data_IF_039657403133
#
_entry.id   IF_039657403133
#
_cell.length_a   1.000
_cell.length_b   1.000
_cell.length_c   1.000
_cell.angle_alpha   90.00
_cell.angle_beta   90.00
_cell.angle_gamma   90.00
#
_symmetry.space_group_name_H-M   'P 1'
#
loop_
_entity.id
_entity.type
_entity.pdbx_description
1 polymer ?
#
# COMPACT_ATOMS: atom_id res chain seq x y z
N UNK A 1 47.66 16.91 34.97
CA UNK A 1 47.35 16.88 33.26
C UNK A 1 46.72 15.68 33.10
N UNK A 2 45.60 16.01 32.25
CA UNK A 2 44.32 14.70 31.75
C UNK A 2 44.32 14.69 30.51
N UNK A 3 44.62 13.72 29.86
CA UNK A 3 43.83 13.78 28.40
C UNK A 3 42.27 13.07 28.65
N UNK A 4 40.94 13.70 27.86
CA UNK A 4 39.93 14.02 28.34
C UNK A 4 39.53 12.83 27.66
N UNK A 5 38.21 11.74 28.28
CA UNK A 5 37.47 11.39 27.41
C UNK A 5 36.87 11.38 26.38
N UNK A 6 36.61 10.73 25.62
CA UNK A 6 35.67 10.99 24.13
C UNK A 6 35.10 9.98 23.96
N UNK A 7 34.54 8.97 24.34
CA UNK A 7 33.31 7.96 24.08
C UNK A 7 32.22 8.70 23.49
N UNK A 8 32.47 8.44 22.15
CA UNK A 8 31.61 8.72 21.09
C UNK A 8 30.30 7.73 20.95
N UNK A 9 28.87 8.11 20.91
CA UNK A 9 27.89 7.22 21.32
C UNK A 9 27.47 7.02 19.31
N UNK A 10 27.46 5.82 18.93
CA UNK A 10 27.41 5.39 17.60
C UNK A 10 25.50 5.12 18.09
N UNK A 11 25.13 6.27 18.03
CA UNK A 11 23.57 6.02 18.18
C UNK A 11 22.88 5.53 16.15
N UNK A 12 22.96 4.00 16.63
CA UNK A 12 21.96 3.38 15.82
C UNK A 12 20.85 3.40 15.66
N UNK A 13 20.65 4.42 14.15
CA UNK A 13 18.98 4.70 13.91
C UNK A 13 18.29 3.54 13.05
N UNK A 14 17.83 2.69 13.94
CA UNK A 14 16.85 1.63 13.56
C UNK A 14 15.46 1.92 12.54
N UNK A 15 15.57 2.11 11.39
CA UNK A 15 14.53 2.11 10.34
C UNK A 15 13.77 1.02 10.92
N UNK A 16 12.66 1.22 11.47
CA UNK A 16 11.46 0.05 11.74
C UNK A 16 10.95 -0.32 10.01
N UNK A 17 11.45 -0.64 9.41
CA UNK A 17 10.07 -0.94 8.44
C UNK A 17 9.16 -2.01 9.44
N UNK A 18 7.79 -1.07 8.92
CA UNK A 18 6.35 -2.25 9.63
C UNK A 18 6.25 -2.73 7.95
N UNK A 19 6.72 -3.75 7.75
CA UNK A 19 6.43 -5.06 6.89
C UNK A 19 4.94 -5.44 7.25
N UNK A 20 3.56 -4.49 6.95
CA UNK A 20 2.41 -5.66 7.02
C UNK A 20 2.20 -6.15 5.68
N UNK A 21 2.51 -7.71 6.04
CA UNK A 21 2.31 -9.06 5.28
C UNK A 21 0.67 -8.86 5.30
N UNK A 22 0.10 -8.11 4.46
CA UNK A 22 -1.16 -8.87 4.38
C UNK A 22 -1.28 -10.63 3.52
N UNK A 23 -1.02 -11.56 4.53
CA UNK A 23 -1.03 -13.18 4.21
C UNK A 23 -2.42 -13.33 4.30
N UNK A 24 -3.04 -13.64 2.89
CA UNK A 24 -4.30 -14.47 2.66
C UNK A 24 -5.08 -13.52 1.81
N UNK A 25 -4.60 -12.84 0.63
CA UNK A 25 -5.32 -12.35 -0.47
C UNK A 25 -6.02 -13.52 -1.39
N UNK A 26 -7.02 -13.63 -1.15
CA UNK A 26 -8.04 -14.77 -1.75
C UNK A 26 -8.23 -13.98 -3.42
N UNK A 27 -7.40 -14.48 -4.19
CA UNK A 27 -7.68 -13.71 -5.85
C UNK A 27 -9.48 -14.72 -6.76
N UNK A 28 -10.00 -13.99 -7.39
CA UNK A 28 -11.01 -14.70 -8.39
C UNK A 28 -10.47 -15.09 -9.77
N UNK A 29 -10.69 -15.77 -10.52
CA UNK A 29 -10.26 -16.24 -11.98
C UNK A 29 -10.19 -15.30 -12.78
N UNK A 30 -10.70 -14.39 -12.40
CA UNK A 30 -10.36 -12.51 -13.51
C UNK A 30 -8.92 -11.87 -12.48
N UNK A 31 -8.47 -12.41 -11.46
CA UNK A 31 -7.75 -11.89 -10.84
C UNK A 31 -7.38 -10.55 -9.74
N UNK A 32 -8.83 -10.13 -9.82
CA UNK A 32 -9.39 -9.57 -8.59
C UNK A 32 -9.51 -9.67 -7.31
N UNK A 33 -9.29 -9.12 -6.18
CA UNK A 33 -9.10 -9.88 -4.75
C UNK A 33 -10.65 -9.82 -4.81
N UNK A 34 -10.71 -11.27 -3.89
CA UNK A 34 -12.14 -11.51 -3.88
C UNK A 34 -12.79 -10.70 -2.32
N UNK A 35 -12.06 -10.27 -1.45
CA UNK A 35 -12.25 -9.42 -0.36
C UNK A 35 -11.21 -8.62 -0.08
N UNK A 36 -11.74 -7.40 -0.67
CA UNK A 36 -10.69 -6.29 -0.14
C UNK A 36 -10.16 -6.18 1.17
N UNK A 37 -9.16 -5.62 2.23
CA UNK A 37 -8.78 -5.90 2.83
C UNK A 37 -9.90 -4.59 4.01
N UNK A 38 -10.31 -4.79 4.94
CA UNK A 38 -11.21 -3.43 5.76
C UNK A 38 -10.20 -2.28 5.73
N UNK A 39 -9.11 -2.30 6.27
CA UNK A 39 -8.22 -1.47 5.96
C UNK A 39 -7.76 -0.35 5.04
N UNK A 40 -7.98 -1.28 3.45
CA UNK A 40 -7.21 -1.05 2.67
C UNK A 40 -9.09 0.29 1.96
N UNK A 41 -10.23 -1.22 2.21
CA UNK A 41 -11.35 -0.47 2.07
C UNK A 41 -11.79 1.44 2.56
N UNK A 42 -11.44 1.13 3.81
CA UNK A 42 -11.23 2.36 4.63
C UNK A 42 -10.75 3.41 4.47
N UNK A 43 -9.55 3.21 3.53
CA UNK A 43 -8.62 4.41 3.22
C UNK A 43 -8.96 5.08 2.22
N UNK A 44 -9.70 4.06 1.11
CA UNK A 44 -10.06 4.41 -0.60
C UNK A 44 -10.68 5.79 -0.52
N UNK A 45 -10.98 6.36 -1.19
CA UNK A 45 -11.79 7.76 -1.61
C UNK A 45 -12.67 7.24 -2.40
N UNK A 46 -13.61 7.99 -2.15
CA UNK A 46 -15.04 7.20 -2.95
C UNK A 46 -15.28 7.39 -3.97
N UNK A 47 -15.82 7.30 -4.74
CA UNK A 47 -16.29 6.28 -6.28
C UNK A 47 -15.50 5.92 -7.08
N UNK A 48 -14.60 4.98 -5.98
CA UNK A 48 -13.35 3.51 -6.67
C UNK A 48 -14.18 2.55 -6.58
N UNK A 49 -14.11 1.60 -7.93
CA UNK A 49 -14.65 0.41 -7.76
C UNK A 49 -14.16 -0.69 -7.03
N UNK A 50 -14.26 -0.87 -5.63
CA UNK A 50 -13.49 -2.16 -4.80
C UNK A 50 -13.91 -3.08 -4.82
N UNK A 51 -14.65 -3.90 -5.86
CA UNK A 51 -14.71 -5.27 -6.61
C UNK A 51 -14.16 -5.60 -7.97
N UNK A 52 -13.24 -4.76 -7.89
CA UNK A 52 -11.94 -4.80 -9.31
C UNK A 52 -10.87 -4.43 -8.89
N UNK A 53 -10.73 -5.18 -8.04
CA UNK A 53 -8.92 -4.18 -7.05
C UNK A 53 -8.00 -5.56 -7.26
N UNK A 54 -6.67 -5.24 -7.83
CA UNK A 54 -5.63 -6.18 -7.63
C UNK A 54 -4.26 -5.72 -7.56
N UNK A 55 -3.78 -6.28 -6.29
CA UNK A 55 -2.46 -5.72 -5.68
C UNK A 55 -1.99 -6.40 -7.02
N UNK A 56 -0.75 -5.11 -7.52
CA UNK A 56 0.23 -5.36 -8.73
C UNK A 56 1.63 -5.53 -8.22
N UNK A 57 2.73 -5.56 -8.76
CA UNK A 57 4.06 -6.19 -8.99
C UNK A 57 4.88 -4.62 -8.34
N UNK A 58 4.21 -3.68 -8.44
CA UNK A 58 4.52 -2.61 -7.91
C UNK A 58 4.08 -2.70 -6.01
N UNK A 59 3.86 -3.03 -4.97
CA UNK A 59 3.16 -3.39 -4.05
C UNK A 59 2.05 -2.27 -4.03
N UNK A 60 1.35 -2.04 -5.17
CA UNK A 60 -0.03 -1.14 -4.98
C UNK A 60 -1.60 -1.95 -5.02
N UNK A 61 -2.47 -0.93 -4.80
CA UNK A 61 -3.81 -1.79 -5.23
C UNK A 61 -3.71 -0.65 -6.05
N UNK A 62 -4.59 -1.19 -7.35
CA UNK A 62 -4.99 -1.20 -8.10
C UNK A 62 -6.56 -1.83 -8.57
N UNK A 63 -7.49 -0.62 -9.65
CA UNK A 63 -8.95 -1.11 -9.89
C UNK A 63 -8.95 -0.72 -11.22
N UNK A 64 -10.08 -2.00 -11.96
CA UNK A 64 -10.40 -1.59 -12.92
C UNK A 64 -11.20 -0.23 -13.03
N UNK A 65 -10.87 0.91 -13.73
CA UNK A 65 -11.62 1.87 -14.42
C UNK A 65 -11.97 2.22 -15.70
N UNK A 66 -13.94 1.92 -15.57
CA UNK A 66 -14.24 2.21 -17.15
C UNK A 66 -14.95 3.40 -17.39
N UNK A 67 -13.87 4.11 -18.20
CA UNK A 67 -14.28 5.48 -18.93
C UNK A 67 -14.81 5.30 -19.94
N UNK A 68 -15.41 6.70 -20.60
CA UNK A 68 -16.22 6.37 -22.01
C UNK A 68 -15.66 6.53 -22.77
N UNK A 69 -13.96 6.71 -22.52
CA UNK A 69 -13.27 6.62 -23.88
C UNK A 69 -12.15 4.99 -24.09
N UNK A 70 -12.06 4.88 -22.59
CA UNK A 70 -11.10 3.51 -22.08
C UNK A 70 -11.31 2.78 -20.66
N UNK A 71 -11.24 1.40 -20.87
CA UNK A 71 -11.10 0.54 -19.82
C UNK A 71 -9.33 0.15 -19.05
N UNK A 72 -9.47 0.84 -18.07
CA UNK A 72 -7.83 0.88 -17.77
C UNK A 72 -7.67 0.75 -16.15
N UNK A 73 -6.75 -0.22 -15.73
CA UNK A 73 -6.34 -0.01 -14.51
C UNK A 73 -5.77 1.05 -14.20
N UNK A 74 -6.36 1.79 -12.69
CA UNK A 74 -5.65 2.57 -12.21
C UNK A 74 -5.54 2.48 -10.89
N UNK A 75 -4.63 3.65 -10.64
CA UNK A 75 -4.10 3.17 -9.24
C UNK A 75 -5.63 3.25 -7.80
N UNK A 76 -5.80 2.40 -6.71
CA UNK A 76 -6.23 2.48 -6.15
C UNK A 76 -5.92 4.21 -4.96
N UNK A 77 -6.86 5.06 -4.75
CA UNK A 77 -5.93 6.09 -3.94
C UNK A 77 -6.73 6.35 -2.40
N UNK A 78 -5.91 7.04 -1.70
CA UNK A 78 -6.36 7.05 -0.45
C UNK A 78 -7.69 8.64 -0.30
N UNK A 79 -8.44 8.35 0.46
CA UNK A 79 -9.12 10.08 0.80
C UNK A 79 -8.40 11.23 0.62
N UNK A 80 -7.36 11.21 1.26
CA UNK A 80 -5.99 11.80 1.71
C UNK A 80 -5.20 12.02 0.44
N UNK A 81 -5.48 11.25 -1.06
CA UNK A 81 -4.68 11.21 -1.91
C UNK A 81 -3.30 10.40 -1.87
N UNK A 82 -2.35 9.87 -2.64
CA UNK A 82 -1.74 9.07 -3.03
C UNK A 82 -2.27 7.65 -3.21
N UNK A 83 -1.13 6.70 -3.26
CA UNK A 83 -1.91 5.62 -3.89
C UNK A 83 -2.05 4.64 -2.66
N UNK A 84 -2.67 3.47 -2.43
CA UNK A 84 -2.73 2.77 -1.53
C UNK A 84 -1.91 1.75 -1.66
N UNK A 85 -0.72 1.09 -0.46
CA UNK A 85 -0.13 0.51 -1.19
C UNK A 85 0.20 -0.70 0.62
N UNK A 86 1.08 -1.85 -0.17
CA UNK A 86 1.31 -2.70 1.08
C UNK A 86 3.04 -2.43 1.73
#
# INVERSE_FOLDING_TARGET
>A
MRPITAMLPLAFLALGACDDTVSGVSTSPDGYLETVPPEVAALAAPDQNLQTVQLRSDGCYWYLYEGPVETLMVPLRANTGGKICT
#
